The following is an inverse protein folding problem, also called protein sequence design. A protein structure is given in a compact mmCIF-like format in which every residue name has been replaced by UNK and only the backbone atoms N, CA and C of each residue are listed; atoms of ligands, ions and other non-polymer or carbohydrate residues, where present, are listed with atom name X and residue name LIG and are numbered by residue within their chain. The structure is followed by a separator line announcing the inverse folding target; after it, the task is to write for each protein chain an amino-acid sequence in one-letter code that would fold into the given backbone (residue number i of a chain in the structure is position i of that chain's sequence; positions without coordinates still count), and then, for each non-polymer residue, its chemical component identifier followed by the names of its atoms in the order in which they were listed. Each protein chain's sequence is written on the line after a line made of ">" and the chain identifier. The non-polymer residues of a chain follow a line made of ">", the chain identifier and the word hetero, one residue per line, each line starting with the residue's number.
data_IF_020944809499
#
_entry.id   IF_020944809499
#
_cell.length_a   1.000
_cell.length_b   1.000
_cell.length_c   1.000
_cell.angle_alpha   90.00
_cell.angle_beta   90.00
_cell.angle_gamma   90.00
#
_symmetry.space_group_name_H-M   'P 1'
#
loop_
_entity.id
_entity.type
_entity.pdbx_description
1 polymer ?
#
# COMPACT_ATOMS: atom_id res chain seq x y z
N UNK A 1 -20.94 74.53 52.40
CA UNK A 1 -21.41 72.81 51.71
C UNK A 1 -21.70 73.34 49.91
N UNK A 2 -20.74 72.92 49.34
CA UNK A 2 -20.17 72.91 47.79
C UNK A 2 -19.41 72.18 47.40
N UNK A 3 -19.06 70.89 47.52
CA UNK A 3 -17.88 70.36 46.27
C UNK A 3 -18.35 69.79 44.75
N UNK A 4 -17.77 70.09 43.73
CA UNK A 4 -18.29 69.92 42.38
C UNK A 4 -17.86 68.60 41.64
N UNK A 5 -18.79 67.86 41.00
CA UNK A 5 -18.35 66.90 40.28
C UNK A 5 -16.99 66.61 39.81
N UNK A 6 -17.19 65.26 40.15
CA UNK A 6 -15.83 64.59 39.41
C UNK A 6 -16.11 63.56 38.13
N UNK A 7 -15.82 63.74 36.58
CA UNK A 7 -15.67 63.17 36.04
C UNK A 7 -15.43 62.15 35.42
N UNK A 8 -15.67 61.18 35.40
CA UNK A 8 -15.34 60.04 34.99
C UNK A 8 -14.90 59.77 33.86
N UNK A 9 -13.62 59.20 33.53
CA UNK A 9 -12.95 58.75 32.27
C UNK A 9 -13.03 57.57 32.32
N UNK A 10 -13.60 57.16 30.63
CA UNK A 10 -13.40 56.32 30.20
C UNK A 10 -11.96 55.22 29.56
N UNK A 11 -12.08 54.41 30.50
CA UNK A 11 -10.75 53.63 30.02
C UNK A 11 -10.87 52.82 28.58
N UNK A 12 -10.47 53.32 27.58
CA UNK A 12 -10.42 52.42 26.47
C UNK A 12 -9.41 51.11 26.33
N UNK A 13 -10.08 49.93 26.20
CA UNK A 13 -9.18 48.57 26.86
C UNK A 13 -8.45 48.42 24.99
N UNK A 14 -7.04 47.92 25.18
CA UNK A 14 -6.23 47.78 24.65
C UNK A 14 -6.70 46.69 23.65
N UNK A 15 -6.58 46.96 22.39
CA UNK A 15 -7.06 45.98 21.15
C UNK A 15 -6.61 44.21 21.97
N UNK A 16 -6.86 43.48 21.55
CA UNK A 16 -6.66 42.08 21.60
C UNK A 16 -5.51 41.95 20.68
N UNK A 17 -4.46 41.03 21.01
CA UNK A 17 -3.37 40.48 20.18
C UNK A 17 -3.45 39.34 19.09
N UNK A 18 -3.34 39.83 17.50
CA UNK A 18 -3.79 39.41 16.83
C UNK A 18 -3.75 37.97 17.28
N UNK A 19 -4.39 37.01 16.35
CA UNK A 19 -4.02 35.20 16.85
C UNK A 19 -2.90 35.12 15.85
N UNK A 20 -1.99 34.08 16.45
CA UNK A 20 -0.74 33.74 15.64
C UNK A 20 -1.06 32.65 14.20
N UNK A 21 -0.11 33.33 13.22
CA UNK A 21 -0.60 32.74 12.02
C UNK A 21 -0.60 30.65 12.16
N UNK A 22 -1.43 30.52 11.27
CA UNK A 22 -0.97 28.53 10.88
C UNK A 22 -0.64 28.19 10.95
N UNK A 23 0.84 27.64 11.21
CA UNK A 23 1.81 26.86 10.95
C UNK A 23 1.32 26.43 8.85
N UNK A 24 2.57 26.33 8.29
CA UNK A 24 2.32 25.66 7.33
C UNK A 24 2.21 24.45 6.78
N UNK A 25 1.75 24.22 5.71
CA UNK A 25 1.55 22.39 5.78
C UNK A 25 2.72 21.44 5.97
N UNK A 26 2.77 20.15 6.56
CA UNK A 26 3.73 19.79 6.81
C UNK A 26 3.73 18.90 7.92
N UNK A 27 4.40 17.78 8.04
CA UNK A 27 4.42 16.61 9.29
C UNK A 27 4.76 17.38 10.64
N UNK A 28 4.25 17.35 11.46
CA UNK A 28 4.20 17.78 12.79
C UNK A 28 3.98 16.45 13.95
N UNK A 29 4.36 17.04 15.47
CA UNK A 29 4.33 15.49 16.20
C UNK A 29 2.85 15.37 16.25
N UNK A 30 2.19 14.19 16.45
CA UNK A 30 0.82 13.81 16.95
C UNK A 30 0.58 14.37 18.30
N UNK A 31 -0.60 14.85 18.19
CA UNK A 31 -0.96 15.21 19.48
C UNK A 31 -1.41 14.34 20.16
N UNK A 32 -1.83 12.97 19.82
CA UNK A 32 -2.69 11.66 20.15
C UNK A 32 -1.52 10.51 20.48
N UNK A 33 -0.31 10.87 19.73
CA UNK A 33 1.24 9.29 20.11
C UNK A 33 2.25 10.32 19.98
N UNK A 34 3.38 10.09 21.13
CA UNK A 34 4.77 10.64 21.22
C UNK A 34 5.53 10.01 19.91
N UNK A 35 5.49 9.07 19.33
CA UNK A 35 6.19 8.20 18.34
C UNK A 35 5.62 8.37 17.10
N UNK A 36 5.25 9.40 16.42
CA UNK A 36 4.62 9.62 15.63
C UNK A 36 4.02 10.67 15.09
N UNK A 37 4.28 11.44 13.83
CA UNK A 37 3.90 12.58 13.14
C UNK A 37 2.61 12.74 12.65
N UNK A 38 2.19 13.69 12.21
CA UNK A 38 0.71 13.91 11.53
C UNK A 38 1.14 15.21 10.67
N UNK A 39 0.12 14.60 9.49
CA UNK A 39 0.39 15.84 8.60
C UNK A 39 -0.52 16.64 9.19
N UNK A 40 -0.22 18.31 8.62
CA UNK A 40 -1.07 19.02 8.54
C UNK A 40 -1.05 20.14 7.36
N UNK A 41 -2.37 19.63 6.84
CA UNK A 41 -2.90 20.79 5.53
C UNK A 41 -2.63 21.81 5.27
N UNK A 42 -2.73 22.57 6.31
CA UNK A 42 -2.38 24.01 6.29
C UNK A 42 -4.00 24.29 7.16
N UNK A 43 -5.01 23.60 7.39
CA UNK A 43 -6.15 24.32 7.61
C UNK A 43 -6.52 23.30 8.78
N UNK A 44 -6.50 22.07 8.86
CA UNK A 44 -6.59 20.97 9.78
C UNK A 44 -5.46 19.66 10.16
N UNK A 45 -5.78 19.07 11.21
CA UNK A 45 -4.84 17.65 10.72
C UNK A 45 -5.30 16.74 10.01
N UNK A 46 -4.87 15.73 9.40
CA UNK A 46 -4.90 14.95 8.94
C UNK A 46 -4.67 13.33 9.26
N UNK A 47 -5.57 12.34 9.26
CA UNK A 47 -5.51 11.02 9.80
C UNK A 47 -4.21 10.30 8.97
N UNK A 48 -3.19 10.71 8.28
CA UNK A 48 -2.19 10.25 7.73
C UNK A 48 -0.80 10.72 8.68
N UNK A 49 -0.55 9.68 9.01
CA UNK A 49 0.74 9.33 10.07
C UNK A 49 1.47 8.94 9.85
N UNK A 50 2.80 9.08 10.27
CA UNK A 50 4.27 8.82 9.97
C UNK A 50 4.99 7.78 11.26
N UNK A 51 5.66 7.34 10.99
CA UNK A 51 6.53 6.92 12.52
C UNK A 51 7.52 8.45 12.74
N UNK A 52 8.01 9.24 13.86
CA UNK A 52 8.38 10.11 14.09
C UNK A 52 10.01 9.60 13.60
N UNK A 53 10.58 10.17 12.53
CA UNK A 53 12.13 9.48 12.15
C UNK A 53 12.99 9.90 13.24
N UNK A 54 13.52 9.29 14.23
CA UNK A 54 14.72 9.47 14.73
C UNK A 54 15.54 9.50 13.72
N UNK A 55 16.12 10.76 13.77
CA UNK A 55 17.41 11.19 12.18
C UNK A 55 18.45 9.94 12.35
N UNK A 56 18.37 9.18 11.12
CA UNK A 56 18.70 8.29 10.98
C UNK A 56 21.00 8.63 11.02
N UNK A 57 21.46 8.33 11.80
CA UNK A 57 23.06 8.62 11.43
C UNK A 57 22.97 8.23 9.57
N UNK A 58 23.99 9.28 8.78
CA UNK A 58 24.39 9.29 7.72
C UNK A 58 24.61 7.61 7.37
N UNK A 59 24.16 6.78 6.90
CA UNK A 59 24.56 6.01 6.28
C UNK A 59 25.89 5.71 5.79
N UNK A 60 27.39 5.72 6.37
CA UNK A 60 28.51 6.01 5.64
C UNK A 60 28.60 5.16 4.34
N UNK A 61 28.56 5.44 3.62
CA UNK A 61 29.08 4.07 2.33
C UNK A 61 30.13 3.39 2.71
N UNK A 62 29.79 2.08 2.34
CA UNK A 62 30.80 1.10 1.91
C UNK A 62 31.54 1.69 1.44
N UNK A 63 32.86 1.56 0.96
CA UNK A 63 33.57 1.36 -0.26
C UNK A 63 33.64 0.77 -1.50
N UNK A 64 33.75 1.85 -2.67
CA UNK A 64 32.91 1.32 -3.98
C UNK A 64 33.63 -0.43 -3.98
N UNK A 65 32.49 -0.90 -4.00
CA UNK A 65 32.69 -2.77 -4.58
C UNK A 65 32.52 -2.59 -5.97
N UNK A 66 33.44 -3.15 -6.62
CA UNK A 66 33.66 -3.56 -7.97
C UNK A 66 32.21 -3.16 -8.66
N UNK A 67 32.54 -2.36 -9.57
CA UNK A 67 31.51 -2.13 -10.54
C UNK A 67 30.71 -3.46 -11.03
N UNK A 68 29.03 -3.01 -11.00
CA UNK A 68 28.50 -4.61 -11.57
C UNK A 68 28.21 -4.14 -13.03
N UNK A 69 28.71 -5.41 -13.31
CA UNK A 69 28.35 -5.54 -15.10
C UNK A 69 27.12 -5.79 -15.23
N UNK A 70 25.79 -5.08 -16.40
CA UNK A 70 25.08 -5.99 -16.34
C UNK A 70 24.70 -7.49 -16.89
N UNK A 71 24.15 -8.19 -16.34
CA UNK A 71 24.26 -10.05 -16.25
C UNK A 71 23.29 -10.47 -17.47
N UNK A 72 24.11 -10.80 -18.82
CA UNK A 72 24.18 -11.22 -19.84
C UNK A 72 23.34 -12.52 -19.64
N UNK A 73 22.07 -13.00 -19.66
CA UNK A 73 21.61 -14.40 -19.76
C UNK A 73 21.86 -15.04 -19.80
N UNK A 74 22.99 -15.76 -19.22
CA UNK A 74 23.63 -17.20 -19.44
C UNK A 74 22.67 -18.38 -19.56
N UNK A 75 22.09 -19.00 -20.82
CA UNK A 75 21.01 -20.07 -21.42
C UNK A 75 21.47 -20.96 -20.34
N UNK A 76 21.93 -21.24 -19.18
CA UNK A 76 21.41 -22.52 -18.81
C UNK A 76 21.18 -22.86 -17.28
N UNK A 77 19.49 -23.19 -17.25
CA UNK A 77 18.91 -23.81 -15.95
C UNK A 77 19.06 -25.27 -16.41
N UNK A 78 18.15 -26.12 -15.42
CA UNK A 78 18.55 -27.70 -15.88
C UNK A 78 16.82 -28.12 -16.35
N UNK A 79 17.32 -28.22 -17.81
CA UNK A 79 15.93 -28.82 -18.75
C UNK A 79 15.05 -30.06 -17.62
N UNK A 80 13.97 -29.54 -17.47
CA UNK A 80 12.82 -30.41 -17.19
C UNK A 80 11.92 -29.99 -18.53
N UNK A 81 11.70 -31.74 -18.70
CA UNK A 81 10.80 -32.33 -20.08
C UNK A 81 9.61 -32.21 -19.80
N UNK A 82 8.68 -30.64 -20.55
CA UNK A 82 7.41 -31.29 -20.15
C UNK A 82 6.59 -31.78 -21.55
N UNK A 83 5.70 -32.64 -21.90
CA UNK A 83 5.69 -33.25 -22.67
C UNK A 83 5.11 -32.58 -23.54
N UNK A 84 4.81 -32.96 -25.59
CA UNK A 84 4.77 -32.17 -26.28
C UNK A 84 3.68 -32.54 -26.94
N UNK A 85 2.90 -31.05 -27.13
CA UNK A 85 1.86 -30.84 -27.95
C UNK A 85 2.05 -30.25 -29.24
N UNK A 86 1.07 -30.76 -30.22
CA UNK A 86 1.92 -30.71 -31.52
C UNK A 86 1.36 -28.72 -31.71
N UNK A 87 2.14 -28.31 -32.19
CA UNK A 87 1.84 -27.00 -33.01
C UNK A 87 1.07 -26.50 -34.03
N UNK A 88 -0.07 -26.20 -33.70
CA UNK A 88 -1.07 -25.82 -34.74
C UNK A 88 -0.23 -24.41 -34.93
N UNK A 89 -0.31 -23.76 -35.89
CA UNK A 89 0.27 -22.28 -36.35
C UNK A 89 -1.73 -21.71 -36.69
N UNK A 90 -2.10 -20.80 -36.03
CA UNK A 90 -2.96 -20.38 -36.17
C UNK A 90 -3.45 -18.74 -36.92
N UNK A 91 -4.28 -18.48 -38.29
CA UNK A 91 -3.93 -17.65 -39.08
C UNK A 91 -3.80 -16.12 -38.49
N UNK A 92 -3.47 -15.06 -39.08
CA UNK A 92 -3.22 -14.06 -38.94
C UNK A 92 -4.60 -13.70 -39.51
N UNK A 93 -5.30 -13.00 -38.36
CA UNK A 93 -7.07 -12.19 -38.68
C UNK A 93 -7.22 -11.17 -38.23
N UNK A 94 -7.47 -10.08 -38.96
CA UNK A 94 -8.18 -8.58 -38.68
C UNK A 94 -9.04 -8.39 -38.08
N UNK A 95 -9.15 -7.56 -37.36
CA UNK A 95 -10.32 -6.81 -36.23
C UNK A 95 -11.76 -7.17 -37.13
N UNK A 96 -12.73 -7.95 -35.92
CA UNK A 96 -13.74 -7.73 -35.96
C UNK A 96 -14.37 -7.58 -34.88
N UNK A 97 -15.11 -7.04 -34.40
CA UNK A 97 -15.58 -7.00 -32.90
C UNK A 97 -16.99 -7.95 -32.57
N UNK A 98 -16.87 -8.70 -31.97
CA UNK A 98 -17.73 -9.42 -30.97
C UNK A 98 -17.66 -9.15 -29.59
N UNK A 99 -18.54 -8.61 -29.20
CA UNK A 99 -18.81 -8.95 -27.78
C UNK A 99 -19.75 -9.79 -27.18
N UNK A 100 -19.45 -10.67 -26.01
CA UNK A 100 -20.02 -11.30 -25.24
C UNK A 100 -20.03 -11.06 -23.83
N UNK A 101 -20.62 -10.22 -23.22
CA UNK A 101 -20.13 -9.92 -21.53
C UNK A 101 -20.19 -11.32 -20.21
N UNK A 102 -19.56 -10.95 -19.38
CA UNK A 102 -19.76 -11.39 -18.34
C UNK A 102 -19.83 -10.81 -16.75
N UNK A 103 -20.39 -10.26 -16.17
CA UNK A 103 -20.49 -9.68 -15.02
C UNK A 103 -19.79 -10.86 -14.20
N UNK A 104 -18.67 -10.33 -13.28
CA UNK A 104 -18.33 -11.65 -12.17
C UNK A 104 -18.47 -11.29 -10.57
N UNK A 105 -19.34 -11.65 -10.06
CA UNK A 105 -19.77 -11.00 -8.78
C UNK A 105 -18.15 -11.79 -7.85
N UNK A 106 -18.03 -10.74 -7.41
CA UNK A 106 -16.60 -11.49 -5.94
C UNK A 106 -17.65 -12.07 -4.61
N UNK A 107 -17.00 -13.47 -5.16
CA UNK A 107 -17.85 -14.16 -3.73
C UNK A 107 -17.14 -14.44 -2.65
N UNK A 108 -18.30 -13.87 -2.07
CA UNK A 108 -18.35 -13.67 -0.37
C UNK A 108 -18.46 -15.31 0.30
N UNK A 109 -17.63 -16.04 0.55
CA UNK A 109 -17.73 -17.36 1.29
C UNK A 109 -18.49 -16.94 2.48
N UNK A 110 -20.11 -17.26 2.17
CA UNK A 110 -21.12 -18.08 3.19
C UNK A 110 -20.80 -19.71 3.66
N UNK A 111 -20.01 -19.95 4.92
CA UNK A 111 -20.37 -21.69 5.41
C UNK A 111 -20.61 -21.34 6.50
N UNK A 112 -21.84 -21.84 7.10
CA UNK A 112 -22.37 -22.13 7.85
C UNK A 112 -23.69 -23.84 7.44
N UNK A 113 -23.02 -24.90 8.11
CA UNK A 113 -24.06 -25.88 8.05
C UNK A 113 -24.19 -26.34 6.88
N UNK A 114 -23.68 -28.21 7.28
CA UNK A 114 -24.68 -29.30 7.81
C UNK A 114 -24.09 -30.80 7.57
N UNK A 115 -23.73 -30.84 9.12
CA UNK A 115 -23.54 -32.52 9.07
C UNK A 115 -23.63 -32.66 10.36
N UNK A 116 -24.91 -33.26 10.91
CA UNK A 116 -25.00 -34.17 12.30
C UNK A 116 -26.14 -34.80 12.10
N UNK A 117 -25.71 -36.09 11.81
CA UNK A 117 -26.73 -36.94 12.15
C UNK A 117 -26.13 -38.13 12.56
N UNK A 118 -26.46 -38.59 13.77
CA UNK A 118 -26.31 -40.14 14.21
C UNK A 118 -25.27 -39.75 15.66
N UNK A 119 -25.56 -40.59 16.83
CA UNK A 119 -24.91 -41.03 18.05
C UNK A 119 -25.20 -40.44 19.34
N UNK A 120 -26.42 -41.10 19.42
CA UNK A 120 -26.42 -41.26 21.21
C UNK A 120 -25.18 -41.77 22.13
N UNK A 121 -25.22 -41.21 22.94
CA UNK A 121 -24.39 -41.94 23.93
C UNK A 121 -22.83 -41.08 24.47
N UNK A 122 -23.07 -40.70 25.91
CA UNK A 122 -21.93 -40.84 26.64
C UNK A 122 -21.72 -39.04 27.40
N UNK A 123 -22.27 -38.53 28.19
CA UNK A 123 -22.36 -37.06 28.70
C UNK A 123 -20.58 -36.74 29.38
N UNK A 124 -20.00 -36.29 29.07
CA UNK A 124 -18.39 -35.92 29.40
C UNK A 124 -19.10 -34.80 30.72
N UNK A 125 -18.28 -35.12 31.74
CA UNK A 125 -18.11 -33.90 32.68
C UNK A 125 -17.80 -32.70 32.49
N UNK A 126 -18.64 -31.98 33.27
CA UNK A 126 -18.51 -29.98 33.19
C UNK A 126 -16.88 -29.53 33.62
N UNK A 127 -16.16 -29.62 32.17
CA UNK A 127 -15.01 -28.66 32.26
C UNK A 127 -15.44 -27.17 31.95
N UNK A 128 -15.36 -26.67 34.05
CA UNK A 128 -15.72 -24.98 34.46
C UNK A 128 -14.34 -24.63 33.27
N UNK A 129 -14.60 -24.01 32.28
CA UNK A 129 -13.99 -22.96 31.93
C UNK A 129 -14.03 -21.65 32.62
N UNK A 130 -12.50 -21.10 33.37
CA UNK A 130 -12.59 -19.90 33.54
C UNK A 130 -12.57 -19.46 32.37
N UNK A 131 -13.68 -18.34 32.13
CA UNK A 131 -13.36 -17.25 31.41
C UNK A 131 -11.72 -16.51 32.01
N UNK A 132 -11.05 -16.11 31.22
CA UNK A 132 -10.13 -15.23 31.34
C UNK A 132 -10.61 -14.09 30.87
N UNK A 133 -11.78 -13.47 31.71
CA UNK A 133 -11.76 -11.73 31.64
C UNK A 133 -10.41 -10.98 31.30
N UNK A 134 -9.69 -10.95 30.36
CA UNK A 134 -9.36 -9.71 29.94
C UNK A 134 -8.17 -9.75 28.87
N UNK A 135 -9.32 -9.44 27.80
CA UNK A 135 -8.32 -8.63 26.28
C UNK A 135 -8.76 -7.28 26.03
N UNK A 136 -8.44 -6.15 27.10
CA UNK A 136 -8.63 -5.01 26.85
C UNK A 136 -7.86 -4.15 26.51
N UNK A 137 -6.77 -4.58 25.80
CA UNK A 137 -5.79 -3.40 24.99
C UNK A 137 -5.55 -4.23 23.32
N UNK A 138 -5.28 -2.86 22.36
CA UNK A 138 -4.83 -3.11 21.32
C UNK A 138 -3.80 -3.91 21.26
N UNK A 139 -3.57 -4.91 20.43
CA UNK A 139 -1.98 -5.90 20.08
C UNK A 139 -0.82 -5.44 19.58
N UNK A 140 -0.06 -5.30 20.50
CA UNK A 140 1.61 -4.82 20.70
C UNK A 140 1.72 -5.13 19.36
N UNK A 141 2.32 -4.15 18.64
CA UNK A 141 3.03 -4.06 17.18
C UNK A 141 4.41 -4.36 17.62
N UNK A 142 5.52 -5.65 16.96
CA UNK A 142 6.70 -5.39 16.92
C UNK A 142 7.17 -4.74 15.99
N UNK A 143 8.60 -4.13 16.22
CA UNK A 143 9.84 -3.70 15.97
C UNK A 143 9.98 -4.03 14.48
N UNK A 144 9.46 -3.30 12.90
CA UNK A 144 10.06 -4.00 12.35
C UNK A 144 11.26 -2.54 11.74
N UNK A 145 12.00 -3.34 11.16
CA UNK A 145 12.80 -2.68 9.97
C UNK A 145 12.48 -1.52 9.05
N UNK A 146 10.98 -2.36 8.79
CA UNK A 146 10.66 -1.59 7.36
C UNK A 146 9.38 -0.29 7.68
N UNK A 147 9.35 0.28 6.47
CA UNK A 147 8.43 1.51 6.78
C UNK A 147 6.79 1.34 7.34
N UNK A 148 6.29 2.17 7.58
CA UNK A 148 5.25 2.00 7.69
C UNK A 148 4.19 2.57 6.78
N UNK A 149 3.10 1.96 5.96
CA UNK A 149 2.50 2.68 5.14
C UNK A 149 0.74 2.73 4.93
N UNK A 150 0.62 2.33 6.41
CA UNK A 150 -1.10 2.61 6.38
C UNK A 150 -1.15 3.94 6.59
N UNK A 151 -2.63 4.20 6.80
CA UNK A 151 -3.45 6.18 7.18
C UNK A 151 -4.10 5.75 8.99
N UNK A 152 -4.73 4.85 9.34
CA UNK A 152 -5.27 4.56 10.69
C UNK A 152 -4.77 4.12 11.65
N UNK A 153 -4.97 4.33 12.72
CA UNK A 153 -4.37 3.71 14.35
C UNK A 153 -3.91 2.33 14.16
N UNK A 154 -5.47 1.77 13.38
CA UNK A 154 -6.05 0.47 13.49
C UNK A 154 -4.90 -0.12 12.60
N UNK A 155 -5.17 0.10 11.20
CA UNK A 155 -4.40 -0.33 10.04
C UNK A 155 -2.40 -0.08 10.37
N UNK A 156 -2.02 0.77 11.12
CA UNK A 156 -0.88 1.09 10.92
C UNK A 156 -0.26 -0.16 12.48
N UNK A 157 -1.20 -0.23 13.33
CA UNK A 157 -0.74 -1.49 14.51
C UNK A 157 -0.91 -2.55 13.92
N UNK A 158 -1.98 -2.88 12.82
CA UNK A 158 -2.00 -4.28 12.80
C UNK A 158 -0.64 -4.67 10.97
N UNK A 159 -0.08 -3.37 10.62
CA UNK A 159 0.77 -3.60 9.60
C UNK A 159 2.18 -4.08 10.02
N UNK A 160 2.73 -4.14 11.17
CA UNK A 160 3.88 -4.90 11.40
C UNK A 160 3.66 -6.15 11.95
N UNK A 161 2.62 -6.08 12.49
CA UNK A 161 1.85 -7.93 12.72
C UNK A 161 1.85 -8.69 11.71
N UNK A 162 1.64 -7.94 10.67
CA UNK A 162 1.29 -8.90 9.05
C UNK A 162 2.67 -8.68 8.48
N UNK A 163 3.30 -8.34 8.72
CA UNK A 163 5.18 -8.03 8.05
C UNK A 163 5.80 -8.91 8.90
N UNK A 164 5.59 -9.26 10.20
CA UNK A 164 6.14 -10.38 11.15
C UNK A 164 5.38 -11.61 10.67
N UNK A 165 4.47 -11.73 9.79
CA UNK A 165 3.69 -13.04 9.92
C UNK A 165 3.34 -13.60 10.84
N UNK A 166 2.75 -12.44 11.69
CA UNK A 166 1.65 -13.31 12.72
C UNK A 166 0.50 -14.43 12.94
N UNK A 167 0.62 -15.33 13.13
CA UNK A 167 -0.60 -16.68 12.77
C UNK A 167 -1.70 -16.18 13.23
N UNK A 168 -1.83 -15.53 14.17
CA UNK A 168 -3.04 -14.99 15.18
C UNK A 168 -2.84 -13.59 15.89
N UNK A 169 -3.81 -12.78 15.10
CA UNK A 169 -4.00 -11.70 16.18
C UNK A 169 -5.67 -11.42 17.06
N UNK A 170 -5.03 -11.49 18.40
CA UNK A 170 -6.34 -10.90 18.74
C UNK A 170 -6.54 -9.36 18.59
N UNK A 171 -7.60 -9.04 18.07
CA UNK A 171 -8.41 -8.02 18.04
C UNK A 171 -9.93 -7.98 18.61
N UNK A 172 -10.17 -8.66 19.77
CA UNK A 172 -11.04 -8.60 20.84
C UNK A 172 -11.70 -7.04 20.97
N UNK A 173 -10.94 -6.53 21.25
CA UNK A 173 -11.68 -4.76 21.72
C UNK A 173 -11.98 -4.57 20.70
N UNK A 174 -10.75 -3.97 19.57
CA UNK A 174 -11.31 -3.25 18.24
C UNK A 174 -12.84 -4.21 17.21
N UNK A 175 -12.79 -5.16 17.55
CA UNK A 175 -13.97 -5.70 17.05
C UNK A 175 -15.57 -5.30 17.73
N UNK A 176 -15.17 -5.69 19.16
CA UNK A 176 -15.90 -4.74 19.99
C UNK A 176 -16.68 -2.99 19.58
N UNK A 177 -15.60 -2.77 19.41
CA UNK A 177 -15.63 -1.06 19.12
C UNK A 177 -15.90 -0.45 18.03
N UNK A 178 -15.12 -1.42 17.31
CA UNK A 178 -15.70 -0.99 15.35
C UNK A 178 -15.97 -1.78 14.73
N UNK A 179 -16.62 -3.10 15.06
CA UNK A 179 -17.01 -4.25 14.15
C UNK A 179 -15.75 -5.05 13.50
N UNK A 180 -16.23 -6.21 13.07
CA UNK A 180 -15.01 -6.83 12.44
C UNK A 180 -14.96 -6.11 10.70
N UNK A 181 -15.35 -5.31 10.56
CA UNK A 181 -15.67 -4.81 8.95
C UNK A 181 -14.68 -4.04 9.20
N UNK A 182 -14.49 -2.77 10.23
CA UNK A 182 -13.06 -2.14 10.00
C UNK A 182 -11.71 -2.86 10.55
N UNK A 183 -12.17 -3.69 10.29
CA UNK A 183 -10.50 -4.60 10.99
C UNK A 183 -10.51 -5.21 9.75
N UNK A 184 -11.69 -5.82 8.86
CA UNK A 184 -11.56 -6.40 7.56
C UNK A 184 -10.43 -4.81 6.57
N UNK A 185 -11.11 -3.76 6.66
CA UNK A 185 -10.42 -2.59 5.99
C UNK A 185 -9.47 -2.54 6.44
N UNK A 186 -8.86 -2.42 7.67
CA UNK A 186 -7.58 -1.78 8.11
C UNK A 186 -6.63 -3.11 7.56
N UNK A 187 -7.02 -4.19 7.71
CA UNK A 187 -5.60 -5.51 6.85
C UNK A 187 -5.84 -5.01 5.34
N UNK A 188 -6.94 -5.03 4.46
CA UNK A 188 -6.88 -4.59 3.42
C UNK A 188 -6.22 -3.77 2.97
N UNK A 189 -6.08 -2.24 4.06
CA UNK A 189 -5.36 -1.10 3.52
C UNK A 189 -3.93 -1.76 3.64
N UNK A 190 -3.58 -2.29 4.74
CA UNK A 190 -2.45 -2.63 5.24
C UNK A 190 -1.88 -3.73 3.73
N UNK A 191 -2.05 -4.56 3.41
CA UNK A 191 -1.93 -5.28 2.04
C UNK A 191 -1.69 -4.34 0.65
N UNK A 192 -3.00 -3.32 0.53
CA UNK A 192 -2.53 -2.62 -0.55
C UNK A 192 -1.40 -1.77 -0.38
N UNK A 193 -1.60 -0.99 0.49
CA UNK A 193 -0.57 -0.19 0.78
C UNK A 193 0.92 -0.12 0.96
N UNK A 194 1.29 -1.30 1.81
CA UNK A 194 2.64 -1.90 1.93
C UNK A 194 3.15 -3.00 1.18
N UNK A 195 4.35 -2.64 0.93
CA UNK A 195 5.41 -3.30 -0.19
C UNK A 195 6.00 -4.55 0.87
N UNK A 196 5.51 -5.15 1.47
CA UNK A 196 6.24 -5.84 2.72
C UNK A 196 5.33 -6.80 3.58
N UNK A 197 4.09 -6.79 2.89
CA UNK A 197 2.63 -7.71 3.89
C UNK A 197 2.38 -8.24 2.45
N UNK A 198 2.87 -9.73 2.90
CA UNK A 198 2.49 -11.02 1.71
C UNK A 198 1.54 -12.12 2.54
N UNK A 199 0.24 -11.22 2.59
CA UNK A 199 -0.68 -12.08 2.85
C UNK A 199 -1.92 -11.94 1.14
N UNK A 200 -2.73 -13.09 1.32
CA UNK A 200 -3.22 -13.44 0.19
C UNK A 200 -5.04 -13.15 -0.16
N UNK A 201 -5.38 -14.19 2.04
CA UNK A 201 -6.89 -14.38 2.39
C UNK A 201 -6.34 -13.73 4.12
N UNK A 202 -7.88 -13.28 5.12
CA UNK A 202 -8.06 -13.20 6.38
C UNK A 202 -8.85 -13.57 6.67
N UNK A 203 -9.32 -14.09 7.45
CA UNK A 203 -10.26 -14.26 8.56
C UNK A 203 -10.75 -13.80 9.77
N UNK A 204 -11.88 -13.26 10.08
CA UNK A 204 -11.86 -12.64 11.64
C UNK A 204 -12.90 -14.17 12.12
N UNK A 205 -12.42 -14.81 13.50
CA UNK A 205 -13.10 -16.10 13.83
C UNK A 205 -13.68 -15.34 15.44
N UNK A 206 -14.76 -15.61 15.65
CA UNK A 206 -15.41 -15.32 17.06
C UNK A 206 -15.31 -16.79 17.57
N UNK A 207 -14.80 -17.14 19.05
CA UNK A 207 -14.90 -18.08 19.75
C UNK A 207 -15.32 -17.39 21.33
N UNK A 208 -16.34 -17.75 21.85
CA UNK A 208 -16.47 -17.14 23.47
C UNK A 208 -16.20 -15.88 23.53
N UNK A 209 -16.90 -14.73 22.48
CA UNK A 209 -16.53 -13.44 22.48
C UNK A 209 -15.04 -13.20 22.69
N UNK A 210 -14.21 -13.95 21.90
CA UNK A 210 -12.86 -13.32 21.66
C UNK A 210 -12.76 -13.73 20.11
N UNK A 211 -12.20 -12.03 19.68
CA UNK A 211 -12.26 -12.19 18.22
C UNK A 211 -11.03 -12.06 17.77
N UNK A 212 -10.42 -13.59 16.91
CA UNK A 212 -9.09 -13.54 16.33
C UNK A 212 -9.23 -13.42 14.94
N UNK A 213 -7.86 -12.34 14.40
CA UNK A 213 -7.66 -12.11 12.89
C UNK A 213 -6.40 -13.34 12.75
N UNK A 214 -6.91 -14.22 11.88
CA UNK A 214 -6.33 -15.35 11.07
C UNK A 214 -5.67 -14.76 9.27
N UNK A 215 -4.50 -14.00 9.05
CA UNK A 215 -4.07 -14.24 8.03
C UNK A 215 -3.49 -15.32 7.33
N UNK A 216 -3.35 -15.43 5.91
CA UNK A 216 -3.22 -16.24 5.25
C UNK A 216 -2.23 -15.71 4.24
N UNK A 217 -0.62 -16.42 4.54
CA UNK A 217 0.32 -15.40 4.47
C UNK A 217 0.92 -16.37 2.94
N UNK A 218 1.40 -15.88 2.00
CA UNK A 218 1.34 -16.43 0.85
C UNK A 218 2.53 -17.23 0.83
N UNK A 219 3.80 -16.84 1.59
CA UNK A 219 5.36 -17.40 1.98
C UNK A 219 5.72 -18.20 3.65
N UNK A 220 6.33 -18.68 3.56
CA UNK A 220 6.88 -19.32 4.63
C UNK A 220 7.60 -17.74 4.96
N UNK A 221 8.16 -17.85 6.84
CA UNK A 221 8.81 -16.81 7.22
C UNK A 221 10.24 -16.68 6.58
N UNK A 222 10.69 -17.62 5.97
CA UNK A 222 12.11 -17.55 5.81
C UNK A 222 12.51 -17.20 4.21
N UNK A 223 11.23 -17.29 3.50
CA UNK A 223 11.28 -16.87 2.42
C UNK A 223 10.75 -15.46 2.28
N UNK A 224 9.26 -14.74 2.95
CA UNK A 224 8.76 -13.76 3.39
C UNK A 224 10.09 -13.01 3.51
N UNK A 225 10.62 -13.19 4.55
CA UNK A 225 11.77 -12.26 4.85
C UNK A 225 13.11 -11.78 4.13
N UNK A 226 13.43 -12.59 3.75
CA UNK A 226 14.15 -12.84 2.57
C UNK A 226 13.65 -11.84 0.97
N UNK A 227 13.10 -12.41 0.77
CA UNK A 227 11.80 -11.11 -0.14
C UNK A 227 11.63 -9.59 0.07
N UNK A 228 11.43 -9.42 1.34
CA UNK A 228 11.29 -7.90 1.82
C UNK A 228 12.63 -7.28 2.26
N UNK A 229 13.66 -8.06 2.33
CA UNK A 229 15.21 -7.75 2.45
C UNK A 229 15.32 -7.13 1.29
N UNK A 230 15.76 -7.88 -0.02
CA UNK A 230 16.20 -8.06 -0.51
C UNK A 230 15.45 -6.98 -1.56
N UNK A 231 14.05 -6.77 -1.87
CA UNK A 231 13.20 -5.44 -1.80
C UNK A 231 13.62 -4.32 -1.28
N UNK A 232 13.89 -4.37 -0.38
CA UNK A 232 14.44 -2.81 0.69
C UNK A 232 16.10 -2.43 -0.01
N UNK A 233 16.70 -3.12 -0.07
CA UNK A 233 17.83 -3.28 -0.61
C UNK A 233 18.18 -2.83 -2.26
N UNK A 234 17.06 -3.55 -2.74
CA UNK A 234 17.09 -3.37 -4.14
C UNK A 234 16.54 -1.68 -4.58
N UNK A 235 15.08 -1.13 -3.62
CA UNK A 235 15.26 0.05 -3.64
C UNK A 235 16.62 1.20 -3.08
N UNK A 236 16.73 0.86 -2.46
CA UNK A 236 18.09 1.74 -2.21
C UNK A 236 19.11 1.66 -3.16
N UNK A 237 19.62 0.36 -3.46
CA UNK A 237 20.63 0.38 -5.02
C UNK A 237 20.03 1.29 -6.02
N UNK A 238 18.60 1.00 -5.97
CA UNK A 238 18.09 2.07 -7.58
C UNK A 238 17.92 3.21 -6.76
N UNK A 239 17.24 3.88 -5.95
CA UNK A 239 17.99 5.36 -5.54
C UNK A 239 19.29 6.36 -5.81
N UNK A 240 20.12 5.25 -5.56
CA UNK A 240 22.03 5.54 -5.81
C UNK A 240 21.92 5.87 -7.16
N UNK A 241 21.24 4.31 -7.80
CA UNK A 241 21.65 4.62 -9.18
C UNK A 241 20.77 5.71 -10.08
N UNK A 242 19.56 5.93 -9.87
CA UNK A 242 18.73 7.20 -10.39
C UNK A 242 19.44 8.31 -9.45
N UNK A 243 20.44 8.16 -8.69
CA UNK A 243 21.16 9.72 -8.41
C UNK A 243 19.94 10.35 -7.74
N UNK A 244 19.00 10.18 -6.66
CA UNK A 244 18.15 10.33 -6.05
C UNK A 244 18.71 11.73 -4.99
N UNK A 245 19.68 10.97 -4.11
CA UNK A 245 20.43 12.13 -3.29
C UNK A 245 21.03 13.31 -4.05
N UNK A 246 21.05 13.66 -5.13
CA UNK A 246 21.12 14.91 -5.48
C UNK A 246 19.77 15.88 -6.29
N UNK A 247 18.55 15.61 -6.09
CA UNK A 247 17.34 15.93 -6.19
C UNK A 247 17.23 17.33 -5.58
N UNK A 248 17.07 18.37 -6.02
CA UNK A 248 16.11 19.42 -5.93
C UNK A 248 15.11 19.79 -5.49
N UNK A 249 14.48 18.92 -5.31
CA UNK A 249 12.79 18.80 -4.85
C UNK A 249 12.41 17.63 -4.80
N UNK A 250 11.16 17.41 -4.16
CA UNK A 250 10.16 16.00 -3.85
C UNK A 250 9.91 15.58 -5.15
N UNK A 251 9.40 16.89 -6.39
CA UNK A 251 9.12 16.34 -7.52
C UNK A 251 9.97 15.83 -7.91
N UNK A 252 11.40 16.56 -8.46
CA UNK A 252 12.48 15.70 -9.09
C UNK A 252 12.74 14.30 -8.52
N UNK A 253 12.79 13.81 -6.84
CA UNK A 253 12.89 13.00 -6.63
C UNK A 253 11.49 11.40 -7.30
N UNK A 254 10.44 11.96 -7.30
CA UNK A 254 9.32 11.41 -7.84
C UNK A 254 10.10 10.95 -9.04
N UNK A 255 10.35 11.96 -10.05
CA UNK A 255 10.82 11.76 -11.41
C UNK A 255 11.70 10.57 -11.71
N UNK A 256 13.14 10.58 -10.95
CA UNK A 256 14.33 9.99 -10.58
C UNK A 256 13.65 8.35 -10.43
N UNK A 257 12.94 8.88 -9.73
CA UNK A 257 12.70 7.47 -9.16
C UNK A 257 11.71 6.70 -10.05
N UNK A 258 10.21 7.11 -10.87
CA UNK A 258 9.64 7.18 -12.04
C UNK A 258 10.38 6.50 -13.05
N UNK A 259 11.63 7.60 -13.68
CA UNK A 259 12.38 7.19 -15.04
C UNK A 259 13.06 5.44 -14.55
N UNK A 260 13.77 5.60 -13.17
CA UNK A 260 14.62 4.52 -13.04
C UNK A 260 13.96 3.08 -13.24
N UNK A 261 12.17 3.07 -12.24
CA UNK A 261 11.72 2.00 -12.95
C UNK A 261 10.76 1.84 -14.22
N UNK A 262 10.65 3.09 -14.89
CA UNK A 262 10.42 2.62 -16.50
C UNK A 262 11.28 2.31 -17.26
N UNK A 263 12.51 2.43 -17.02
CA UNK A 263 14.02 1.94 -17.69
C UNK A 263 14.05 0.87 -17.42
N UNK A 264 14.16 -0.11 -15.80
CA UNK A 264 14.48 -1.26 -15.42
C UNK A 264 13.30 -2.25 -15.22
N UNK A 265 12.06 -1.93 -15.65
CA UNK A 265 11.61 -2.85 -15.90
C UNK A 265 10.44 -3.57 -17.11
N UNK A 266 10.16 -4.99 -17.26
CA UNK A 266 9.14 -4.83 -18.32
C UNK A 266 7.75 -5.56 -17.98
N UNK A 267 6.39 -5.35 -18.58
CA UNK A 267 5.27 -5.54 -17.81
C UNK A 267 4.95 -6.69 -18.15
N UNK A 268 4.65 -7.18 -17.28
CA UNK A 268 4.78 -8.83 -17.09
C UNK A 268 2.90 -9.49 -17.85
N UNK A 269 3.01 -9.58 -19.51
CA UNK A 269 2.05 -10.01 -19.54
C UNK A 269 1.30 -11.37 -20.05
N UNK A 270 2.25 -12.14 -18.81
CA UNK A 270 1.51 -13.60 -19.02
C UNK A 270 1.05 -13.40 -17.69
N UNK A 271 1.17 -12.89 -16.61
CA UNK A 271 0.64 -12.77 -15.43
C UNK A 271 -1.24 -11.54 -15.43
N UNK A 272 -0.50 -10.56 -16.38
CA UNK A 272 -1.88 -9.94 -16.95
C UNK A 272 -3.14 -10.76 -17.88
N UNK A 273 -2.55 -11.76 -18.39
CA UNK A 273 -3.21 -12.52 -19.31
C UNK A 273 -3.92 -13.78 -18.51
N UNK A 274 -3.33 -14.06 -17.13
CA UNK A 274 -4.16 -14.59 -16.45
C UNK A 274 -4.61 -14.39 -15.45
N UNK A 275 -4.72 -12.96 -14.93
CA UNK A 275 -5.19 -12.08 -14.16
C UNK A 275 -7.01 -12.08 -14.84
N UNK A 276 -6.39 -11.57 -16.45
CA UNK A 276 -8.01 -11.21 -16.90
C UNK A 276 -8.74 -12.38 -16.61
N UNK A 277 -8.80 -13.81 -17.02
CA UNK A 277 -9.23 -14.83 -16.86
C UNK A 277 -9.07 -15.60 -15.66
N UNK A 278 -9.13 -14.90 -14.26
CA UNK A 278 -9.25 -15.07 -13.45
C UNK A 278 -8.45 -16.43 -12.45
N UNK A 279 -7.37 -16.45 -13.55
CA UNK A 279 -6.30 -18.10 -12.81
C UNK A 279 -5.18 -16.79 -11.77
N UNK A 280 -5.50 -17.97 -10.66
CA UNK A 280 -5.04 -17.77 -9.43
C UNK A 280 -2.99 -18.98 -9.39
N UNK A 281 -2.44 -18.20 -10.24
CA UNK A 281 -1.15 -18.90 -10.25
C UNK A 281 0.05 -18.15 -9.38
N UNK A 282 1.26 -19.12 -9.15
CA UNK A 282 2.03 -18.19 -8.22
C UNK A 282 2.59 -17.01 -9.00
N UNK A 283 2.60 -16.93 -10.68
CA UNK A 283 3.26 -15.97 -10.99
C UNK A 283 2.39 -14.56 -10.89
N UNK A 284 0.98 -14.83 -11.00
CA UNK A 284 0.14 -13.60 -10.61
C UNK A 284 0.83 -12.90 -9.10
N UNK A 285 0.45 -13.56 -8.67
CA UNK A 285 0.97 -13.05 -6.87
C UNK A 285 2.41 -12.04 -6.89
N UNK A 286 3.43 -13.03 -7.60
CA UNK A 286 4.96 -12.70 -7.73
C UNK A 286 4.98 -11.33 -8.33
N UNK A 287 4.06 -11.42 -9.57
CA UNK A 287 4.07 -9.94 -10.28
C UNK A 287 3.08 -8.84 -9.44
N UNK A 288 2.60 -8.89 -8.22
CA UNK A 288 1.62 -7.64 -7.81
C UNK A 288 3.20 -7.24 -6.53
N UNK A 289 3.74 -7.85 -6.23
CA UNK A 289 5.14 -7.66 -5.30
C UNK A 289 5.73 -6.56 -5.94
N UNK A 290 6.20 -5.39 -5.07
CA UNK A 290 7.38 -4.50 -5.30
C UNK A 290 8.77 -5.76 -5.83
N UNK A 291 9.11 -6.47 -5.41
CA UNK A 291 9.61 -7.56 -5.45
C UNK A 291 10.07 -7.85 -7.37
N UNK A 292 8.93 -7.96 -7.62
CA UNK A 292 8.67 -8.24 -9.00
C UNK A 292 9.45 -7.41 -10.05
N UNK A 293 9.40 -6.14 -9.74
CA UNK A 293 10.33 -4.72 -10.29
C UNK A 293 11.81 -4.89 -9.61
N UNK A 294 11.41 -4.94 -8.31
CA UNK A 294 12.63 -4.23 -7.97
C UNK A 294 14.21 -5.41 -8.01
N UNK A 295 13.65 -6.44 -8.11
CA UNK A 295 14.46 -7.70 -8.02
C UNK A 295 14.37 -8.50 -9.59
N UNK A 296 13.27 -9.14 -9.43
CA UNK A 296 13.09 -9.69 -10.88
C UNK A 296 12.68 -9.07 -12.08
N UNK A 297 12.80 -7.77 -11.87
CA UNK A 297 12.67 -6.74 -13.51
C UNK A 297 11.77 -7.49 -14.34
N UNK A 298 10.07 -7.54 -13.72
CA UNK A 298 8.87 -7.95 -14.17
C UNK A 298 8.38 -7.86 -13.16
N UNK A 299 6.85 -7.01 -13.52
CA UNK A 299 5.66 -7.55 -13.04
C UNK A 299 4.15 -6.84 -13.30
N UNK A 300 3.15 -7.01 -13.18
CA UNK A 300 1.97 -6.45 -13.30
C UNK A 300 1.59 -5.14 -12.56
N UNK A 301 0.87 -4.10 -12.93
CA UNK A 301 0.62 -2.56 -12.16
C UNK A 301 0.64 -2.34 -10.79
N UNK A 302 -0.08 -3.21 -10.47
CA UNK A 302 0.08 -3.76 -8.93
C UNK A 302 1.78 -3.58 -8.52
N UNK A 303 3.08 -4.21 -9.03
CA UNK A 303 3.89 -4.64 -9.10
C UNK A 303 4.56 -3.05 -8.72
N UNK A 304 4.48 -3.15 -10.15
CA UNK A 304 5.38 -1.00 -10.24
C UNK A 304 4.74 -0.13 -9.22
N UNK A 305 3.82 0.01 -8.89
CA UNK A 305 3.42 0.96 -7.90
C UNK A 305 3.73 0.44 -6.02
N UNK A 306 3.87 -0.67 -6.11
CA UNK A 306 4.37 -1.02 -5.06
C UNK A 306 6.01 -0.65 -4.86
N UNK A 307 6.74 -0.95 -6.51
CA UNK A 307 7.94 -0.92 -6.48
C UNK A 307 8.25 0.88 -6.01
N UNK A 308 7.37 1.98 -6.86
CA UNK A 308 7.38 3.02 -6.40
C UNK A 308 7.30 3.41 -5.39
N UNK A 309 6.46 3.08 -4.54
CA UNK A 309 6.03 3.00 -3.09
C UNK A 309 7.70 3.08 -2.45
N UNK A 310 7.95 1.42 -2.38
CA UNK A 310 9.08 1.16 -1.45
C UNK A 310 10.43 2.26 -1.64
N UNK A 311 10.14 2.61 -2.94
CA UNK A 311 11.59 3.71 -3.25
C UNK A 311 11.34 4.92 -2.92
N UNK A 312 9.96 5.20 -3.02
CA UNK A 312 9.62 6.60 -2.11
C UNK A 312 9.88 6.74 -0.73
N UNK A 313 9.50 5.64 -0.11
CA UNK A 313 9.40 6.01 1.46
C UNK A 313 11.20 5.88 1.57
N UNK A 314 11.76 5.35 1.32
CA UNK A 314 13.49 5.80 1.17
C UNK A 314 14.11 6.91 0.79
N UNK A 315 13.21 7.38 -0.03
CA UNK A 315 13.82 8.85 -0.58
C UNK A 315 13.20 10.02 0.45
N UNK A 316 11.97 9.33 1.12
CA UNK A 316 11.67 10.52 1.95
C UNK A 316 10.34 11.55 1.52
N UNK A 317 9.63 10.53 0.87
CA UNK A 317 8.14 11.13 -0.14
C UNK A 317 7.10 10.39 0.04
N UNK A 318 6.00 11.28 0.53
CA UNK A 318 5.16 10.81 1.48
C UNK A 318 4.17 10.34 -0.62
N UNK A 319 4.02 8.72 -0.47
CA UNK A 319 3.35 8.18 -1.52
C UNK A 319 2.35 7.48 -0.83
N UNK A 320 0.92 7.11 -1.67
CA UNK A 320 0.71 6.13 -1.81
C UNK A 320 0.05 5.07 -2.73
N UNK A 321 -0.59 4.08 -2.37
CA UNK A 321 -0.78 2.80 -3.77
C UNK A 321 -2.40 3.12 -3.64
N UNK A 322 -3.01 3.66 -5.03
CA UNK A 322 -4.25 3.28 -5.81
C UNK A 322 -4.39 2.52 -6.72
N UNK A 323 -5.30 1.57 -6.22
CA UNK A 323 -6.19 0.81 -6.58
C UNK A 323 -7.59 1.38 -7.48
N UNK A 324 -7.87 0.40 -8.78
CA UNK A 324 -8.76 1.11 -9.41
C UNK A 324 -9.01 0.62 -10.88
N UNK A 325 -10.25 1.39 -11.21
CA UNK A 325 -10.25 0.50 -13.01
C UNK A 325 -9.41 2.12 -13.68
N UNK A 326 -9.10 1.60 -14.71
CA UNK A 326 -8.75 2.44 -16.22
C UNK A 326 -9.72 1.72 -16.90
N UNK A 327 -10.37 3.08 -17.84
CA UNK A 327 -11.56 2.52 -18.91
C UNK A 327 -10.74 3.03 -20.41
N UNK A 328 -9.37 3.00 -20.37
CA UNK A 328 -8.69 3.40 -21.99
C UNK A 328 -8.72 2.21 -23.13
N UNK A 329 -8.98 1.14 -22.20
CA UNK A 329 -9.67 -0.07 -23.34
C UNK A 329 -11.01 -0.23 -22.99
N UNK A 330 -11.27 -0.68 -24.03
CA UNK A 330 -13.05 -1.57 -24.48
C UNK A 330 -13.15 -1.87 -23.17
N UNK A 331 -12.32 -2.57 -22.43
CA UNK A 331 -12.79 -3.30 -21.03
C UNK A 331 -12.35 -2.60 -19.99
N UNK A 332 -12.95 -1.78 -18.78
CA UNK A 332 -12.55 -1.28 -17.65
C UNK A 332 -11.41 -2.66 -16.90
N UNK A 333 -10.18 -2.66 -17.02
CA UNK A 333 -9.27 -2.58 -16.29
C UNK A 333 -9.06 -3.01 -15.05
N UNK A 334 -8.55 -3.65 -14.17
CA UNK A 334 -7.99 -3.36 -13.00
C UNK A 334 -7.03 -3.17 -13.22
N UNK A 335 -6.51 -1.80 -12.49
CA UNK A 335 -5.27 -1.33 -12.44
C UNK A 335 -4.86 -0.40 -11.23
N UNK A 336 -3.52 -0.33 -10.99
CA UNK A 336 -3.16 -0.09 -10.09
C UNK A 336 -1.60 1.51 -10.32
N UNK A 337 -1.97 2.78 -9.47
CA UNK A 337 -1.35 3.61 -9.62
C UNK A 337 -1.04 4.04 -8.31
N UNK A 338 0.13 5.59 -8.20
CA UNK A 338 0.66 6.31 -6.99
C UNK A 338 -0.06 7.30 -7.01
N UNK A 339 -0.28 7.52 -5.90
CA UNK A 339 -0.71 9.65 -5.44
C UNK A 339 0.96 9.55 -4.45
N UNK A 340 1.68 10.62 -4.61
CA UNK A 340 2.59 11.20 -4.30
C UNK A 340 2.41 12.76 -3.86
N UNK A 341 3.10 12.95 -2.55
CA UNK A 341 2.64 14.60 -2.09
C UNK A 341 3.90 15.28 -2.51
N UNK A 342 3.53 16.52 -3.38
CA UNK A 342 4.71 17.14 -3.88
C UNK A 342 4.04 18.48 -3.62
N UNK A 343 4.72 19.31 -2.78
CA UNK A 343 4.53 20.69 -3.04
C UNK A 343 3.17 21.18 -2.33
N UNK A 344 2.65 20.59 -1.12
CA UNK A 344 1.54 20.11 -0.29
C UNK A 344 0.54 19.93 -1.35
N UNK A 345 0.68 18.99 -1.76
CA UNK A 345 -1.04 18.67 -3.07
C UNK A 345 -0.19 17.00 -3.85
N UNK A 346 -1.21 16.18 -3.64
CA UNK A 346 -1.33 15.29 -4.04
C UNK A 346 -1.07 14.96 -5.59
N UNK A 347 -0.14 14.17 -6.41
CA UNK A 347 -0.52 14.57 -7.82
C UNK A 347 -0.36 12.89 -8.15
N UNK A 348 -0.73 12.41 -9.58
CA UNK A 348 -0.69 10.80 -10.12
C UNK A 348 0.97 10.57 -10.35
N UNK A 349 1.56 9.28 -9.84
CA UNK A 349 2.48 9.34 -11.11
C UNK A 349 1.82 7.68 -11.38
N UNK A 350 2.27 7.52 -12.86
CA UNK A 350 1.80 5.68 -12.79
C UNK A 350 2.76 5.64 -13.56
N UNK A 351 3.92 4.49 -13.66
CA UNK A 351 4.67 3.96 -14.12
C UNK A 351 4.31 2.72 -15.18
N UNK A 352 3.11 2.62 -15.11
CA UNK A 352 3.14 1.25 -15.71
C UNK A 352 2.64 1.55 -17.28
N UNK A 353 2.15 2.60 -17.36
CA UNK A 353 1.18 3.48 -18.56
C UNK A 353 2.34 3.65 -19.10
N UNK A 354 3.16 4.55 -19.05
CA UNK A 354 4.46 5.25 -19.46
C UNK A 354 5.94 4.41 -19.36
N UNK A 355 5.45 2.68 -19.19
CA UNK A 355 6.52 1.36 -19.67
C UNK A 355 6.18 1.64 -21.42
N UNK A 356 7.56 1.83 -21.27
CA UNK A 356 8.18 1.97 -23.21
C UNK A 356 7.28 0.35 -23.66
N UNK A 357 7.07 -0.63 -23.22
CA UNK A 357 6.76 -1.96 -23.45
C UNK A 357 5.77 -2.03 -24.23
N UNK A 358 4.87 -1.19 -23.87
CA UNK A 358 3.47 -0.34 -24.31
C UNK A 358 3.48 -0.10 -25.62
N UNK A 359 4.90 0.63 -25.99
CA UNK A 359 4.90 1.51 -27.25
C UNK A 359 6.23 1.87 -28.16
N UNK A 360 6.06 2.37 -29.08
CA UNK A 360 7.48 2.52 -29.46
C UNK A 360 8.70 3.54 -28.98
N UNK A 361 9.61 2.84 -28.55
CA UNK A 361 10.62 3.76 -27.97
C UNK A 361 10.58 5.55 -27.96
N UNK A 362 10.23 5.92 -26.65
CA UNK A 362 10.99 6.95 -25.94
C UNK A 362 10.76 7.10 -24.38
N UNK A 363 11.23 6.83 -23.79
CA UNK A 363 10.71 6.78 -21.90
C UNK A 363 9.48 7.77 -22.11
N UNK A 364 8.16 7.42 -21.54
CA UNK A 364 7.29 8.29 -21.49
C UNK A 364 7.24 9.01 -20.36
N UNK A 365 6.57 10.06 -20.28
CA UNK A 365 6.18 10.76 -19.04
C UNK A 365 4.68 11.15 -19.13
N UNK A 366 3.93 11.03 -19.49
CA UNK A 366 2.53 11.30 -19.75
C UNK A 366 1.80 11.53 -18.76
N UNK A 367 1.84 10.04 -17.80
CA UNK A 367 1.44 10.11 -16.48
C UNK A 367 2.31 10.02 -15.03
N UNK A 368 3.23 11.21 -15.47
CA UNK A 368 4.20 11.55 -14.55
C UNK A 368 3.98 12.98 -13.94
N UNK A 369 4.00 13.26 -12.68
CA UNK A 369 2.93 14.43 -11.68
C UNK A 369 1.79 15.11 -12.23
N UNK A 370 0.91 13.95 -12.39
CA UNK A 370 -0.60 14.69 -13.06
C UNK A 370 -1.41 14.92 -11.80
N UNK A 371 -1.80 16.14 -11.99
CA UNK A 371 -2.72 16.79 -10.96
C UNK A 371 -4.06 16.18 -11.03
N UNK A 372 -4.70 16.01 -10.12
CA UNK A 372 -6.62 15.90 -9.96
C UNK A 372 -6.57 16.74 -10.83
N UNK A 373 -8.06 16.51 -11.68
CA UNK A 373 -8.98 17.01 -12.62
C UNK A 373 -8.09 17.21 -13.45
N UNK A 374 -7.34 16.80 -14.11
CA UNK A 374 -6.43 16.58 -15.04
C UNK A 374 -6.95 16.16 -16.39
N UNK A 375 -7.91 16.30 -17.81
CA UNK A 375 -8.13 15.18 -18.34
C UNK A 375 -7.66 14.07 -19.11
N UNK A 376 -6.73 14.45 -18.92
CA UNK A 376 -5.56 13.19 -18.68
C UNK A 376 -6.27 11.72 -18.03
N UNK A 377 -6.70 12.20 -16.75
CA UNK A 377 -7.54 10.93 -15.85
C UNK A 377 -8.89 10.74 -15.92
N UNK A 378 -9.51 11.23 -16.96
CA UNK A 378 -10.49 11.24 -16.91
C UNK A 378 -11.53 9.76 -17.44
N UNK A 379 -10.27 9.05 -17.84
CA UNK A 379 -11.00 7.42 -17.59
C UNK A 379 -10.58 6.07 -15.83
N UNK A 380 -10.30 7.33 -15.42
CA UNK A 380 -9.82 6.46 -13.91
C UNK A 380 -10.35 6.43 -12.68
N UNK A 381 -11.38 5.56 -12.24
CA UNK A 381 -12.16 5.14 -10.97
C UNK A 381 -10.67 4.81 -10.24
N UNK A 382 -11.06 5.56 -8.53
CA UNK A 382 -10.46 4.87 -7.45
C UNK A 382 -11.22 3.71 -6.99
N UNK A 383 -10.80 2.95 -6.41
CA UNK A 383 -11.52 2.01 -6.07
C UNK A 383 -12.67 2.17 -4.66
N UNK A 384 -13.21 1.92 -3.77
CA UNK A 384 -13.48 2.26 -2.54
C UNK A 384 -12.92 1.83 -1.23
N UNK A 385 -12.03 0.62 -1.52
CA UNK A 385 -11.24 -0.27 -0.63
C UNK A 385 -9.68 0.03 -0.72
N UNK A 386 -9.28 0.93 -1.26
CA UNK A 386 -8.06 1.20 -1.79
C UNK A 386 -7.19 1.83 -0.10
N UNK A 387 -7.86 2.56 0.39
CA UNK A 387 -7.40 3.12 1.59
C UNK A 387 -8.79 3.08 2.63
N UNK A 388 -8.64 3.33 3.65
CA UNK A 388 -9.36 3.50 4.40
C UNK A 388 -10.68 4.54 4.08
N UNK A 389 -12.05 4.60 4.70
CA UNK A 389 -12.81 5.50 4.02
C UNK A 389 -12.70 6.84 5.10
N UNK A 390 -12.49 7.32 6.16
CA UNK A 390 -12.27 8.02 6.78
C UNK A 390 -10.72 8.69 6.04
N UNK A 391 -9.77 8.23 5.32
CA UNK A 391 -8.69 8.78 4.88
C UNK A 391 -8.67 9.14 3.61
N UNK A 392 -9.59 8.28 2.72
CA UNK A 392 -9.49 9.04 1.21
C UNK A 392 -9.49 10.31 1.02
N UNK A 393 -10.49 11.11 1.62
CA UNK A 393 -10.52 12.60 1.38
C UNK A 393 -8.84 13.62 1.08
N UNK A 394 -7.98 12.79 2.21
CA UNK A 394 -6.72 13.68 2.13
C UNK A 394 -6.15 13.72 0.92
N UNK A 395 -6.24 12.73 0.01
CA UNK A 395 -5.64 11.88 -1.27
C UNK A 395 -5.65 12.45 -2.24
N UNK A 396 -7.09 13.73 -2.38
CA UNK A 396 -7.75 14.48 -3.00
C UNK A 396 -9.12 13.47 -4.08
N UNK A 397 -9.48 12.14 -2.81
CA UNK A 397 -10.10 11.45 -3.80
C UNK A 397 -11.81 12.18 -3.28
#
# INVERSE_FOLDING_TARGET
>A
MFYPDGGAGESAAAPAPAPAPLPQAGWMPDPSSPTYERYWDGQRWTTHTRPRTAVAAPVTAPAPGPAWSPHTPTSHGPSFSAPAYPATVPPRRSRASRALGLLVPVAVAAGIASMVSGGWGSTPERVQFTVVEDATAAPIAPDTPYGTYSSTPMAVALEPLLVTQAPAIDVTQWAHEHGTDAILAAVGEAAIQSPYVYVDLWTVRELAGTFTLQPNYVYDDEEAERRRSETRQAAADALVAAGVAGAASDAEKASLIHHYIVTAATYDTQASDALEVGRALPIVQQSQEAYGILVEGSAVCTGYAMAFTAMAELAGLDAVTVTGTDSTSELSAGHAWNKVLVDGRWVLVDTTWDDPDQGPRDISTEYLLVKDGDPLLSTRVADEDWMMPESRREFGA
#
